data_IF_862980513810
#
_entry.id   IF_862980513810
#
_cell.length_a   1.000
_cell.length_b   1.000
_cell.length_c   1.000
_cell.angle_alpha   90.00
_cell.angle_beta   90.00
_cell.angle_gamma   90.00
#
_symmetry.space_group_name_H-M   'P 1'
#
loop_
_entity.id
_entity.type
_entity.pdbx_description
1 polymer ?
#
# COMPACT_ATOMS: atom_id res chain seq x y z
N UNK A 1 -10.40 -11.22 -0.51
CA UNK A 1 -9.64 -9.78 -0.55
C UNK A 1 -10.33 -8.32 -1.44
N UNK A 2 -11.25 -8.59 -1.96
CA UNK A 2 -12.12 -7.53 -2.63
C UNK A 2 -12.71 -6.62 -1.48
N UNK A 3 -13.46 -6.97 -0.64
CA UNK A 3 -13.70 -5.89 0.36
C UNK A 3 -12.81 -5.03 1.02
N UNK A 4 -11.11 -5.56 1.26
CA UNK A 4 -10.54 -4.33 1.92
C UNK A 4 -9.70 -3.28 0.48
N UNK A 5 -9.59 -4.08 -0.23
CA UNK A 5 -9.08 -3.65 -1.65
C UNK A 5 -10.36 -2.25 -1.96
N UNK A 6 -11.69 -2.79 -1.83
CA UNK A 6 -12.44 -1.46 -2.15
C UNK A 6 -12.55 -0.21 -1.07
N UNK A 7 -12.14 -0.77 0.00
CA UNK A 7 -12.60 0.15 1.44
C UNK A 7 -10.74 1.26 1.43
N UNK A 8 -9.43 -0.02 1.27
CA UNK A 8 -8.42 1.40 0.52
C UNK A 8 -8.91 2.26 -0.39
N UNK A 9 -9.38 1.80 -1.63
CA UNK A 9 -9.53 2.43 -2.96
C UNK A 9 -10.45 3.69 -2.55
N UNK A 10 -11.76 3.76 -1.95
CA UNK A 10 -12.32 5.13 -1.18
C UNK A 10 -11.39 5.35 -0.19
N UNK A 11 -11.24 5.06 0.75
CA UNK A 11 -10.79 5.78 1.54
C UNK A 11 -9.41 6.49 1.50
N UNK A 12 -8.38 5.86 1.12
CA UNK A 12 -7.24 6.36 0.95
C UNK A 12 -6.74 6.97 -0.05
N UNK A 13 -7.10 5.97 -1.52
CA UNK A 13 -6.70 6.49 -2.77
C UNK A 13 -7.58 7.22 -3.71
N UNK A 14 -8.26 7.18 -3.65
CA UNK A 14 -9.77 8.43 -3.97
C UNK A 14 -9.49 9.43 -4.20
N UNK A 15 -9.05 9.80 -2.40
CA UNK A 15 -8.86 11.19 -2.02
C UNK A 15 -7.56 11.74 -2.47
N UNK A 16 -6.63 11.21 -3.13
CA UNK A 16 -5.40 11.76 -3.42
C UNK A 16 -5.12 11.57 -5.15
N UNK A 17 -6.38 11.13 -6.10
CA UNK A 17 -6.61 10.65 -7.58
C UNK A 17 -5.68 9.73 -7.81
N UNK A 18 -5.91 8.49 -7.17
CA UNK A 18 -4.92 7.60 -7.04
C UNK A 18 -6.06 6.49 -7.56
N UNK A 19 -5.42 5.51 -8.50
CA UNK A 19 -6.04 4.01 -8.61
C UNK A 19 -5.65 3.07 -8.03
N UNK A 20 -5.89 2.05 -7.27
CA UNK A 20 -4.91 1.04 -6.55
C UNK A 20 -5.32 -0.70 -7.20
N UNK A 21 -3.88 -0.73 -7.98
CA UNK A 21 -4.16 -1.92 -8.82
C UNK A 21 -3.97 -3.13 -8.12
N UNK A 22 -3.39 -3.14 -7.31
CA UNK A 22 -3.13 -4.47 -6.58
C UNK A 22 -2.68 -3.88 -4.74
N UNK A 23 -2.76 -5.03 -4.16
CA UNK A 23 -2.20 -4.92 -2.51
C UNK A 23 -1.85 -6.84 -2.20
N UNK A 24 -1.00 -6.46 -1.06
CA UNK A 24 -0.44 -7.43 -0.16
C UNK A 24 -0.33 -6.62 1.29
N UNK A 25 -0.87 -8.05 1.85
CA UNK A 25 -0.71 -7.65 3.25
C UNK A 25 1.29 -8.20 3.73
N UNK A 26 1.54 -7.39 4.38
CA UNK A 26 3.05 -7.78 4.47
C UNK A 26 3.32 -7.54 6.33
N UNK A 27 4.15 -7.80 6.59
CA UNK A 27 5.37 -7.86 7.89
C UNK A 27 6.41 -7.76 7.79
N UNK A 28 7.23 -6.72 8.90
CA UNK A 28 8.45 -6.83 9.16
C UNK A 28 8.96 -8.32 9.57
N UNK A 29 10.09 -8.30 8.84
CA UNK A 29 10.65 -10.17 9.85
C UNK A 29 10.65 -9.88 11.30
N UNK A 30 10.63 -10.96 11.53
CA UNK A 30 10.76 -10.71 13.17
C UNK A 30 10.05 -10.03 13.67
N UNK A 31 8.63 -9.65 13.12
CA UNK A 31 7.43 -8.68 13.98
C UNK A 31 6.44 -9.75 14.12
N UNK A 32 5.54 -9.90 14.96
CA UNK A 32 4.31 -10.16 14.86
C UNK A 32 3.31 -9.63 14.14
N UNK A 33 2.61 -10.57 13.13
CA UNK A 33 1.39 -10.24 11.73
C UNK A 33 0.89 -8.38 12.52
N UNK A 34 1.07 -7.44 12.05
CA UNK A 34 0.55 -6.37 11.98
C UNK A 34 -0.13 -6.13 10.76
N UNK A 35 -1.54 -5.52 10.92
CA UNK A 35 -2.46 -5.04 9.38
C UNK A 35 -1.72 -4.60 9.23
N UNK A 36 -0.75 -4.32 8.19
CA UNK A 36 -0.31 -3.58 7.41
C UNK A 36 -0.38 -3.88 5.38
N UNK A 37 -0.12 -2.95 4.60
CA UNK A 37 -0.30 -3.38 3.69
C UNK A 37 0.33 -2.14 2.28
N UNK A 38 0.96 -3.13 1.36
CA UNK A 38 1.77 -2.30 0.42
C UNK A 38 0.84 -2.52 -0.57
N UNK A 39 0.45 -1.56 -1.10
CA UNK A 39 -0.52 -1.20 -2.31
C UNK A 39 0.59 -0.38 -3.83
N UNK A 40 0.31 -0.97 -4.69
CA UNK A 40 0.68 -0.52 -6.15
C UNK A 40 -0.98 0.48 -6.60
N UNK A 41 -0.25 1.30 -6.74
CA UNK A 41 -0.92 2.44 -7.05
C UNK A 41 -0.86 3.49 -8.29
N UNK A 42 -1.48 4.01 -9.57
CA UNK A 42 -1.12 5.02 -10.18
C UNK A 42 -2.17 6.23 -10.38
N UNK A 43 -1.31 7.70 -10.74
CA UNK A 43 -2.39 8.53 -10.48
C UNK A 43 -3.38 8.45 -11.53
N UNK A 44 -4.09 8.98 -11.24
CA UNK A 44 -5.29 9.20 -12.44
C UNK A 44 -5.02 10.62 -13.36
N UNK A 45 -4.94 11.36 -12.85
CA UNK A 45 -3.96 12.68 -13.76
C UNK A 45 -2.41 12.72 -13.95
N UNK A 46 -2.81 13.44 -15.36
CA UNK A 46 -1.21 13.93 -15.63
C UNK A 46 -0.59 15.01 -15.17
N UNK A 47 1.25 14.57 -14.69
CA UNK A 47 1.74 13.12 -15.31
C UNK A 47 1.26 11.91 -14.63
N UNK A 48 0.98 10.98 -15.35
CA UNK A 48 0.97 9.61 -14.73
C UNK A 48 2.17 9.03 -13.55
N UNK A 49 2.26 9.07 -12.75
CA UNK A 49 2.60 8.49 -11.29
C UNK A 49 2.46 7.03 -11.44
N UNK A 50 3.28 6.02 -10.79
CA UNK A 50 3.28 4.79 -10.02
C UNK A 50 4.09 5.09 -8.74
N UNK A 51 2.99 4.53 -7.60
CA UNK A 51 3.57 4.33 -6.49
C UNK A 51 3.47 3.28 -5.91
N UNK A 52 4.13 2.79 -4.99
CA UNK A 52 4.18 1.78 -3.52
C UNK A 52 4.10 2.29 -2.76
N UNK A 53 2.97 2.03 -1.88
CA UNK A 53 2.10 3.11 -0.54
C UNK A 53 1.69 1.86 0.59
N UNK A 54 2.39 2.18 1.65
CA UNK A 54 2.70 1.38 2.63
C UNK A 54 1.37 2.19 3.43
N UNK A 55 0.22 1.22 3.55
CA UNK A 55 -0.77 1.53 4.44
C UNK A 55 -1.00 0.55 5.53
N UNK A 56 -0.95 1.42 6.79
CA UNK A 56 -1.36 0.47 7.88
C UNK A 56 -2.74 0.52 8.87
N UNK A 57 -3.42 -0.07 9.39
CA UNK A 57 -4.41 0.09 10.43
C UNK A 57 -3.90 0.92 11.46
N UNK A 58 -4.57 1.67 12.01
CA UNK A 58 -4.18 2.59 13.10
C UNK A 58 -4.75 1.67 14.35
N UNK A 59 -4.03 1.63 15.37
CA UNK A 59 -4.20 0.93 16.67
C UNK A 59 -5.45 1.42 17.31
N UNK A 60 -5.98 2.45 17.00
CA UNK A 60 -7.30 2.89 17.48
C UNK A 60 -8.42 3.38 16.61
N UNK A 61 -8.97 2.05 16.70
CA UNK A 61 -9.89 2.50 15.48
C UNK A 61 -10.17 1.58 14.14
N UNK A 62 -10.56 0.94 13.45
CA UNK A 62 -10.92 0.58 12.55
C UNK A 62 -10.40 1.65 10.94
N UNK A 63 -9.72 2.57 11.42
CA UNK A 63 -9.13 3.30 9.90
C UNK A 63 -7.71 2.64 9.63
N UNK A 64 -7.06 3.43 8.20
CA UNK A 64 -6.45 2.54 7.74
C UNK A 64 -5.84 3.84 7.39
N UNK A 65 -3.80 4.04 7.50
CA UNK A 65 -3.52 5.70 7.20
C UNK A 65 -2.41 5.01 5.91
N UNK A 66 -1.85 6.18 5.46
CA UNK A 66 -0.40 6.26 4.70
C UNK A 66 0.29 6.06 5.91
N UNK A 67 1.52 5.12 5.55
CA UNK A 67 2.87 5.33 6.42
C UNK A 67 3.90 5.52 5.83
N UNK A 68 4.17 5.48 4.48
CA UNK A 68 4.98 5.80 3.65
C UNK A 68 4.86 5.89 1.92
N UNK A 69 5.01 6.34 1.22
CA UNK A 69 4.83 6.18 -0.36
C UNK A 69 6.21 6.09 -0.89
N UNK A 70 6.27 5.35 -1.88
CA UNK A 70 7.68 5.13 -2.68
C UNK A 70 6.95 5.32 -4.34
N UNK A 71 7.57 5.87 -4.96
CA UNK A 71 7.67 5.90 -6.44
C UNK A 71 8.24 4.66 -7.07
N UNK A 72 7.92 4.02 -8.01
CA UNK A 72 7.88 2.92 -8.38
C UNK A 72 8.88 3.14 -9.30
N UNK A 73 9.57 4.32 -9.64
CA UNK A 73 10.89 4.22 -10.71
C UNK A 73 11.80 4.10 -9.99
N UNK A 74 12.36 4.73 -8.33
CA UNK A 74 12.97 4.62 -7.19
C UNK A 74 13.45 3.19 -7.10
N UNK A 75 12.50 2.38 -7.22
CA UNK A 75 12.80 0.76 -6.92
C UNK A 75 13.93 -0.08 -7.93
N UNK A 76 15.35 -0.16 -7.12
CA UNK A 76 16.63 -0.33 -7.73
C UNK A 76 16.72 -1.91 -7.74
N UNK A 77 15.66 -2.74 -7.03
CA UNK A 77 15.95 -4.27 -6.37
C UNK A 77 15.18 -4.92 -5.87
N UNK A 78 14.63 -6.30 -6.09
CA UNK A 78 13.85 -7.11 -5.15
C UNK A 78 14.40 -8.46 -5.27
N UNK A 79 14.61 -8.53 -3.98
CA UNK A 79 15.59 -9.61 -3.55
C UNK A 79 15.13 -10.92 -3.35
N UNK A 80 13.66 -10.75 -3.46
CA UNK A 80 13.05 -11.85 -3.21
C UNK A 80 13.23 -13.12 -2.57
N UNK A 81 14.19 -12.67 -1.01
CA UNK A 81 14.49 -13.01 0.05
C UNK A 81 13.22 -13.77 0.46
N UNK A 82 13.05 -15.20 0.67
CA UNK A 82 11.95 -15.22 2.05
C UNK A 82 12.30 -15.27 3.34
N UNK A 83 11.48 -15.12 3.90
CA UNK A 83 11.82 -14.81 5.44
C UNK A 83 12.02 -16.25 6.23
N UNK A 84 12.37 -17.35 5.43
CA UNK A 84 12.24 -18.46 6.34
C UNK A 84 13.55 -18.97 6.18
#
# INVERSE_FOLDING_TARGET
MTAIKHALQRDIFTPNDERLLGIVNVCKAGKKKKNCFLCATVTTERPVQVKVVKVKKSDKGDFYKRQMAWELRDLTEVDAKDAN
#
